data_IF_428906317439
#
_entry.id   IF_428906317439
#
_cell.length_a   1.000
_cell.length_b   1.000
_cell.length_c   1.000
_cell.angle_alpha   90.00
_cell.angle_beta   90.00
_cell.angle_gamma   90.00
#
_symmetry.space_group_name_H-M   'P 1'
#
loop_
_entity.id
_entity.type
_entity.pdbx_description
1 polymer ?
#
# COMPACT_ATOMS: atom_id res chain seq x y z
N UNK A 1 27.90 -7.33 -21.97
CA UNK A 1 26.79 -7.13 -21.44
C UNK A 1 26.53 -7.10 -19.69
N UNK A 2 26.38 -6.18 -19.25
CA UNK A 2 26.17 -6.34 -17.74
C UNK A 2 25.64 -6.78 -17.08
N UNK A 3 25.36 -7.68 -16.26
CA UNK A 3 23.70 -8.17 -15.30
C UNK A 3 23.56 -7.61 -14.46
N UNK A 4 22.96 -6.91 -14.37
CA UNK A 4 22.44 -5.94 -12.95
C UNK A 4 21.36 -7.21 -12.21
N UNK A 5 22.47 -7.83 -11.65
CA UNK A 5 21.23 -8.90 -10.30
C UNK A 5 20.86 -7.41 -9.45
N UNK A 6 19.73 -7.65 -8.93
CA UNK A 6 19.10 -6.97 -7.46
C UNK A 6 19.62 -7.72 -6.40
N UNK A 7 20.78 -7.74 -5.80
CA UNK A 7 20.77 -8.29 -4.60
C UNK A 7 20.52 -7.27 -3.15
N UNK A 8 19.51 -8.12 -2.35
CA UNK A 8 19.19 -7.51 -1.51
C UNK A 8 20.03 -7.41 -0.42
N UNK A 9 20.78 -6.19 0.36
CA UNK A 9 22.08 -6.10 0.48
C UNK A 9 21.66 -5.62 2.35
N UNK A 10 21.89 -7.22 3.19
CA UNK A 10 22.08 -7.32 4.76
C UNK A 10 23.35 -6.29 5.04
N UNK A 11 23.20 -5.05 5.51
CA UNK A 11 23.65 -4.57 6.63
C UNK A 11 23.49 -4.86 7.90
N UNK A 12 25.02 -5.66 7.82
CA UNK A 12 25.30 -6.11 9.75
C UNK A 12 26.01 -4.59 10.25
N UNK A 13 25.02 -4.30 11.18
CA UNK A 13 25.33 -3.38 11.85
C UNK A 13 26.56 -3.79 13.30
N UNK A 14 27.68 -2.97 12.88
CA UNK A 14 29.39 -3.05 13.80
C UNK A 14 28.97 -2.09 14.94
N UNK A 15 28.68 -2.60 16.11
CA UNK A 15 28.60 -2.11 17.56
C UNK A 15 30.08 -1.28 18.14
N UNK A 16 30.60 -0.33 17.55
CA UNK A 16 32.14 0.66 17.96
C UNK A 16 31.39 1.28 19.87
N UNK A 17 31.93 0.57 20.58
CA UNK A 17 31.88 1.66 21.89
C UNK A 17 33.07 2.40 22.03
N UNK A 18 32.18 3.49 22.22
CA UNK A 18 34.00 3.95 23.11
C UNK A 18 33.38 4.94 23.79
N UNK A 19 34.27 4.81 25.03
CA UNK A 19 33.91 5.35 26.30
C UNK A 19 35.42 6.59 26.00
N UNK A 20 34.50 7.86 26.44
CA UNK A 20 35.87 8.90 26.94
C UNK A 20 34.74 9.90 27.75
N UNK A 21 35.22 9.90 29.05
CA UNK A 21 34.86 11.23 30.28
C UNK A 21 35.90 12.40 29.16
N UNK A 22 35.41 13.97 29.82
CA UNK A 22 36.13 14.87 30.18
C UNK A 22 35.55 16.10 29.64
N UNK A 23 35.30 17.17 30.78
CA UNK A 23 34.84 18.63 31.05
C UNK A 23 35.31 19.18 30.49
N UNK A 24 34.06 20.41 30.04
CA UNK A 24 34.84 21.89 30.56
C UNK A 24 34.70 22.58 28.91
N UNK A 25 33.49 23.54 28.80
CA UNK A 25 33.78 25.35 28.44
C UNK A 25 34.17 25.35 27.65
N UNK A 26 33.34 26.06 26.44
CA UNK A 26 33.66 27.58 25.36
C UNK A 26 32.64 27.16 24.50
N UNK A 27 32.74 28.59 24.49
CA UNK A 27 31.42 29.33 23.52
C UNK A 27 31.98 29.27 22.18
N UNK A 28 31.61 28.87 20.95
CA UNK A 28 31.67 29.70 19.76
C UNK A 28 30.56 29.42 18.63
N UNK A 29 29.80 30.57 18.09
CA UNK A 29 28.64 30.09 17.45
C UNK A 29 29.09 29.59 16.11
N UNK A 30 28.65 29.00 15.11
CA UNK A 30 28.43 28.39 14.01
C UNK A 30 27.15 27.65 13.93
N UNK A 31 26.43 28.10 12.80
CA UNK A 31 25.80 28.10 11.86
C UNK A 31 25.57 26.33 11.26
N UNK A 32 24.91 25.78 11.86
CA UNK A 32 24.38 24.24 10.80
C UNK A 32 23.10 24.62 10.40
N UNK A 33 23.53 23.88 9.01
CA UNK A 33 22.50 23.84 7.79
C UNK A 33 21.63 22.54 8.10
N UNK A 34 20.50 22.64 8.65
CA UNK A 34 20.07 21.40 8.77
C UNK A 34 19.46 20.73 7.32
N UNK A 35 20.17 19.56 7.56
CA UNK A 35 19.99 18.75 6.26
C UNK A 35 18.98 17.44 7.45
N UNK A 36 18.16 17.79 7.58
CA UNK A 36 17.00 16.58 8.06
C UNK A 36 16.71 15.32 6.62
N UNK A 37 17.63 14.34 6.61
CA UNK A 37 16.82 13.49 6.23
C UNK A 37 16.02 12.45 7.12
N UNK A 38 14.81 12.25 6.62
CA UNK A 38 14.04 11.25 7.83
C UNK A 38 14.80 9.98 7.64
N UNK A 39 14.89 9.57 8.69
CA UNK A 39 15.29 8.11 8.72
C UNK A 39 14.02 7.54 8.89
N UNK A 40 13.47 6.58 8.10
CA UNK A 40 12.41 5.96 8.98
C UNK A 40 12.89 5.02 9.45
N UNK A 41 12.74 4.81 11.05
CA UNK A 41 12.68 3.95 11.89
C UNK A 41 12.24 2.19 11.36
N UNK A 42 12.34 0.96 10.83
CA UNK A 42 11.51 -0.01 10.79
C UNK A 42 11.45 0.10 11.96
N UNK A 43 10.18 -0.23 12.39
CA UNK A 43 9.77 -1.01 13.34
C UNK A 43 9.09 -2.48 13.35
N UNK A 44 10.97 -3.22 14.06
CA UNK A 44 10.45 -4.66 13.65
C UNK A 44 10.18 -4.97 15.03
N UNK A 45 8.69 -5.79 15.07
CA UNK A 45 7.86 -6.49 15.55
C UNK A 45 8.50 -7.79 15.74
N UNK A 46 8.75 -8.28 17.38
CA UNK A 46 9.06 -9.21 17.66
C UNK A 46 7.28 -10.54 17.37
N UNK A 47 7.26 -11.29 16.72
CA UNK A 47 6.18 -12.10 16.79
C UNK A 47 6.16 -13.36 17.85
N UNK A 48 6.09 -14.00 18.57
CA UNK A 48 6.02 -15.42 19.32
C UNK A 48 5.62 -16.32 18.13
N UNK A 49 6.17 -17.54 18.36
CA UNK A 49 5.76 -18.39 17.03
C UNK A 49 4.35 -19.19 17.11
N UNK A 50 3.14 -18.72 16.80
CA UNK A 50 1.90 -19.47 16.10
C UNK A 50 2.50 -19.64 14.50
N UNK A 51 2.37 -20.87 14.03
CA UNK A 51 2.36 -21.57 12.55
C UNK A 51 0.96 -20.99 11.97
N UNK A 52 0.80 -19.83 12.40
CA UNK A 52 -0.09 -18.65 11.14
C UNK A 52 0.52 -18.05 10.23
N UNK A 53 0.36 -17.96 8.89
CA UNK A 53 1.50 -17.58 8.24
C UNK A 53 1.26 -16.49 8.29
N UNK A 54 2.62 -15.72 8.37
CA UNK A 54 3.11 -14.08 8.60
C UNK A 54 2.90 -13.94 6.86
N UNK A 55 2.17 -12.92 6.69
CA UNK A 55 2.01 -12.48 6.15
C UNK A 55 2.52 -10.69 5.96
N UNK A 56 3.96 -10.99 5.60
CA UNK A 56 4.28 -9.45 5.50
C UNK A 56 3.76 -9.00 4.32
N UNK A 57 2.56 -7.91 4.39
CA UNK A 57 1.34 -7.38 3.87
C UNK A 57 1.79 -5.80 3.69
N UNK A 58 2.57 -5.36 2.82
CA UNK A 58 2.76 -3.61 2.55
C UNK A 58 1.75 -2.84 3.04
N UNK A 59 1.59 -1.69 3.94
CA UNK A 59 0.27 -0.97 4.03
C UNK A 59 0.26 -0.41 2.30
N UNK A 60 -1.31 0.68 2.43
CA UNK A 60 -1.78 1.46 1.41
C UNK A 60 -0.66 2.68 1.34
N UNK A 61 0.06 3.27 2.80
CA UNK A 61 0.64 4.13 2.28
C UNK A 61 2.12 4.09 2.33
N UNK A 62 2.84 2.71 2.48
CA UNK A 62 3.97 2.10 1.82
C UNK A 62 4.11 2.25 0.54
N UNK A 63 3.01 1.58 0.18
CA UNK A 63 2.57 1.17 -1.33
C UNK A 63 2.76 2.67 -2.03
N UNK A 64 2.16 3.44 -1.75
CA UNK A 64 1.68 4.94 -2.75
C UNK A 64 3.19 5.97 -2.38
N UNK A 65 3.86 5.27 -0.95
CA UNK A 65 5.15 6.34 -0.80
C UNK A 65 6.42 5.38 -1.81
N UNK A 66 6.63 4.29 -1.82
CA UNK A 66 7.29 3.67 -2.62
C UNK A 66 7.43 4.32 -4.23
N UNK A 67 6.09 4.31 -4.94
CA UNK A 67 5.56 4.51 -6.17
C UNK A 67 5.72 5.89 -5.99
N UNK A 68 5.10 6.86 -5.41
CA UNK A 68 5.71 8.39 -4.73
C UNK A 68 7.26 8.49 -4.82
N UNK A 69 8.11 8.21 -4.79
CA UNK A 69 9.53 8.10 -4.52
C UNK A 69 10.44 7.63 -5.81
N UNK A 70 9.85 7.01 -6.30
CA UNK A 70 9.81 6.15 -7.71
C UNK A 70 9.54 7.09 -8.96
N UNK A 71 9.06 8.11 -9.05
CA UNK A 71 8.69 9.47 -9.50
C UNK A 71 7.45 9.32 -10.22
N UNK A 72 6.18 8.56 -9.51
CA UNK A 72 4.76 8.78 -9.92
C UNK A 72 3.87 9.81 -9.69
N UNK A 73 3.66 10.61 -10.71
CA UNK A 73 3.24 11.60 -10.57
C UNK A 73 1.76 11.92 -10.37
N UNK A 74 1.17 12.98 -9.95
CA UNK A 74 -0.08 13.16 -9.59
C UNK A 74 -0.83 12.96 -10.86
N UNK A 75 -1.96 11.86 -11.23
CA UNK A 75 -2.34 11.80 -11.97
C UNK A 75 -4.27 12.41 -11.92
N UNK A 76 -4.86 13.49 -12.20
CA UNK A 76 -6.27 13.71 -11.98
C UNK A 76 -7.04 12.97 -12.35
N UNK A 77 -8.17 12.66 -11.59
CA UNK A 77 -9.22 12.22 -12.11
C UNK A 77 -9.26 10.28 -11.80
N UNK A 78 -7.90 10.33 -11.87
CA UNK A 78 -7.77 8.81 -11.76
C UNK A 78 -7.53 8.02 -10.61
N UNK A 79 -8.46 8.73 -9.76
CA UNK A 79 -8.97 7.54 -8.10
C UNK A 79 -10.96 7.85 -8.41
N UNK A 80 -10.88 6.47 -7.60
CA UNK A 80 -12.01 6.44 -7.42
C UNK A 80 -13.11 7.23 -6.64
N UNK A 81 -14.49 7.87 -7.37
CA UNK A 81 -15.55 8.97 -7.11
C UNK A 81 -15.71 8.59 -6.00
N UNK A 82 -15.16 9.39 -4.35
CA UNK A 82 -15.92 9.64 -3.33
C UNK A 82 -17.23 8.96 -2.77
N UNK A 83 -18.34 9.32 -3.76
CA UNK A 83 -19.54 9.86 -3.97
C UNK A 83 -20.28 8.20 -4.29
N UNK A 84 -19.06 7.10 -4.52
CA UNK A 84 -19.19 5.96 -4.89
C UNK A 84 -20.07 5.07 -3.87
N UNK A 85 -20.28 5.18 -3.00
CA UNK A 85 -20.28 4.20 -1.45
C UNK A 85 -21.46 3.79 -1.43
N UNK A 86 -22.79 4.38 -1.44
CA UNK A 86 -24.09 3.41 -2.18
C UNK A 86 -24.22 2.61 -3.22
N UNK A 87 -23.03 2.89 -3.67
CA UNK A 87 -23.28 1.55 -4.93
C UNK A 87 -22.47 -0.04 -4.62
N UNK A 88 -22.01 0.22 -3.26
CA UNK A 88 -21.61 -0.82 -3.00
C UNK A 88 -22.92 -1.68 -1.66
N UNK A 89 -23.14 -2.82 -2.29
CA UNK A 89 -24.26 -3.81 -1.04
C UNK A 89 -23.77 -4.50 -0.76
N UNK A 90 -23.13 -5.72 -0.53
CA UNK A 90 -22.52 -6.10 0.34
C UNK A 90 -21.41 -6.05 0.94
N UNK A 91 -21.45 -6.90 2.86
CA UNK A 91 -20.14 -6.44 3.02
C UNK A 91 -18.69 -6.48 2.53
N UNK A 92 -18.64 -7.59 1.95
CA UNK A 92 -17.53 -7.69 1.20
C UNK A 92 -17.16 -6.59 0.17
N UNK A 93 -17.77 -6.24 -0.95
CA UNK A 93 -18.05 -4.87 -1.60
C UNK A 93 -17.33 -3.84 -1.09
N UNK A 94 -18.02 -3.55 0.14
CA UNK A 94 -17.51 -2.52 0.82
C UNK A 94 -16.66 -2.57 1.86
N UNK A 95 -16.12 -3.90 2.21
CA UNK A 95 -14.55 -4.08 2.56
C UNK A 95 -13.45 -3.77 1.41
N UNK A 96 -13.54 -4.38 0.45
CA UNK A 96 -12.92 -3.92 -0.71
C UNK A 96 -13.00 -2.23 -0.94
N UNK A 97 -13.89 -1.72 -0.97
CA UNK A 97 -14.24 -0.37 -1.61
C UNK A 97 -12.99 0.61 -0.29
N UNK A 98 -13.47 -0.20 0.90
CA UNK A 98 -12.85 0.05 1.84
C UNK A 98 -11.26 0.45 1.93
N UNK A 99 -10.38 -0.28 1.00
CA UNK A 99 -9.15 -0.77 1.12
C UNK A 99 -8.84 0.49 -0.33
N UNK A 100 -9.81 0.21 -1.52
CA UNK A 100 -9.45 1.63 -2.26
C UNK A 100 -9.46 3.01 -1.89
N UNK A 101 -10.56 3.46 -1.05
CA UNK A 101 -10.30 4.34 -0.84
C UNK A 101 -9.60 4.58 0.06
N UNK A 102 -8.66 4.19 1.44
CA UNK A 102 -7.90 4.17 1.78
C UNK A 102 -6.70 4.40 1.07
N UNK A 103 -6.68 3.56 -0.53
CA UNK A 103 -5.32 3.82 -1.33
C UNK A 103 -5.37 5.28 -1.63
N UNK A 104 -6.93 5.60 -2.35
CA UNK A 104 -7.26 6.67 -3.04
C UNK A 104 -6.74 8.19 -2.37
N UNK A 105 -7.17 8.07 -0.61
CA UNK A 105 -6.56 9.30 0.32
C UNK A 105 -5.34 9.09 0.10
N UNK A 106 -4.42 8.20 0.75
CA UNK A 106 -3.24 8.31 0.76
C UNK A 106 -2.23 8.70 -0.51
N UNK A 107 -2.13 8.41 -1.58
CA UNK A 107 -2.64 9.12 -3.03
C UNK A 107 -2.87 10.63 -2.91
N UNK A 108 -4.20 11.04 -2.75
CA UNK A 108 -4.31 12.18 -2.87
C UNK A 108 -3.22 13.25 -1.66
N UNK A 109 -3.22 12.34 0.07
CA UNK A 109 -2.40 12.88 0.66
C UNK A 109 -1.20 13.65 0.36
N UNK A 110 -0.52 12.17 -0.05
CA UNK A 110 1.20 12.38 -0.69
C UNK A 110 1.13 13.40 -2.07
N UNK A 111 0.41 13.39 -2.66
CA UNK A 111 0.34 14.68 -3.70
C UNK A 111 -0.51 15.72 -3.29
N UNK A 112 -0.44 16.25 -2.02
CA UNK A 112 -1.19 17.62 -1.88
C UNK A 112 -2.98 17.67 -2.43
N UNK A 113 -3.62 17.02 -1.98
CA UNK A 113 -4.77 16.91 -2.87
C UNK A 113 -5.95 16.54 -1.12
N UNK A 114 -5.87 17.51 -0.96
CA UNK A 114 -6.24 17.72 0.44
C UNK A 114 -7.66 17.96 0.75
N UNK A 115 -8.38 18.64 -0.18
CA UNK A 115 -9.66 18.25 -0.47
C UNK A 115 -10.17 16.91 -0.85
N UNK A 116 -9.78 16.65 -1.35
CA UNK A 116 -10.03 15.17 -2.42
C UNK A 116 -9.66 14.35 -1.39
N UNK A 117 -8.55 14.29 -0.20
CA UNK A 117 -8.37 13.60 0.54
C UNK A 117 -9.18 13.28 2.04
N UNK A 118 -9.49 14.44 2.36
CA UNK A 118 -11.00 14.58 3.33
C UNK A 118 -12.17 14.24 3.04
N UNK A 119 -12.63 13.98 1.02
CA UNK A 119 -13.70 13.70 0.89
C UNK A 119 -13.30 11.74 1.47
N UNK A 120 -12.41 11.75 0.51
CA UNK A 120 -11.70 9.74 1.17
C UNK A 120 -12.78 9.51 2.20
N UNK A 121 -11.64 9.91 3.63
CA UNK A 121 -12.23 9.89 4.83
C UNK A 121 -13.07 9.95 5.21
N UNK A 122 -14.17 10.81 4.46
CA UNK A 122 -15.70 10.18 4.84
C UNK A 122 -16.11 9.55 4.42
N UNK A 123 -15.80 8.85 3.09
CA UNK A 123 -16.04 8.10 2.54
C UNK A 123 -15.77 6.22 2.85
N UNK A 124 -14.62 6.16 3.66
CA UNK A 124 -13.94 5.45 4.26
C UNK A 124 -14.78 5.41 5.75
N UNK A 125 -15.41 6.52 6.24
CA UNK A 125 -16.12 6.51 7.55
C UNK A 125 -17.22 6.10 7.20
N UNK A 126 -18.02 5.89 6.28
CA UNK A 126 -19.43 5.64 5.88
C UNK A 126 -19.80 4.20 5.51
N UNK A 127 -18.32 3.66 5.37
CA UNK A 127 -18.09 2.03 4.82
C UNK A 127 -17.53 1.57 6.31
N UNK A 128 -17.16 2.24 7.06
CA UNK A 128 -16.41 1.60 8.09
C UNK A 128 -17.93 1.39 9.10
N UNK A 129 -18.64 2.46 9.24
CA UNK A 129 -20.21 2.16 10.08
C UNK A 129 -20.89 1.18 9.86
N UNK A 130 -20.59 1.12 8.27
CA UNK A 130 -21.88 0.18 7.50
C UNK A 130 -21.45 -1.49 7.93
N UNK A 131 -19.94 -1.77 7.54
CA UNK A 131 -19.00 -3.03 8.07
C UNK A 131 -18.97 -3.62 9.41
N UNK A 132 -19.30 -2.60 10.35
CA UNK A 132 -18.87 -2.87 11.75
C UNK A 132 -17.35 -2.57 12.44
N UNK A 133 -17.03 -1.65 11.60
CA UNK A 133 -15.47 -0.99 11.69
C UNK A 133 -15.85 0.52 12.73
N UNK A 134 -16.85 0.97 12.88
CA UNK A 134 -16.97 1.97 13.36
C UNK A 134 -16.00 2.56 14.31
N UNK A 135 -15.50 1.66 15.12
CA UNK A 135 -14.80 1.44 16.18
C UNK A 135 -13.36 2.58 16.24
N UNK A 136 -12.85 2.35 15.29
CA UNK A 136 -11.82 3.71 14.38
C UNK A 136 -12.15 4.83 14.74
N UNK A 137 -12.79 5.35 14.40
CA UNK A 137 -13.99 6.41 14.00
C UNK A 137 -13.90 6.85 15.78
N UNK A 138 -14.68 6.60 16.64
CA UNK A 138 -14.95 6.45 17.49
C UNK A 138 -14.25 6.59 18.57
N UNK A 139 -13.07 5.93 18.63
CA UNK A 139 -11.98 5.56 19.90
C UNK A 139 -11.16 7.09 19.67
N UNK A 140 -11.14 8.04 18.78
CA UNK A 140 -10.38 9.06 18.03
C UNK A 140 -10.89 9.96 17.22
N UNK A 141 -10.64 11.49 17.68
CA UNK A 141 -11.55 12.66 16.59
C UNK A 141 -10.62 12.55 15.28
N UNK A 142 -10.69 11.05 14.59
CA UNK A 142 -9.70 11.88 13.57
C UNK A 142 -9.48 12.00 12.64
N UNK A 143 -11.15 12.28 12.28
CA UNK A 143 -11.80 13.30 10.97
C UNK A 143 -11.68 14.82 11.50
N UNK A 144 -12.02 14.89 12.84
CA UNK A 144 -11.63 16.42 12.91
C UNK A 144 -10.30 16.63 13.06
N UNK A 145 -8.96 16.10 13.61
CA UNK A 145 -7.71 16.17 13.63
C UNK A 145 -7.40 16.46 12.17
N UNK A 146 -8.06 15.55 11.10
CA UNK A 146 -7.35 15.81 9.59
C UNK A 146 -8.17 17.16 9.24
N UNK A 147 -9.07 17.34 9.59
CA UNK A 147 -9.64 18.59 8.95
C UNK A 147 -8.62 19.91 9.85
N UNK A 148 -8.64 20.11 10.78
CA UNK A 148 -7.74 21.12 11.48
C UNK A 148 -6.20 21.21 11.16
N UNK A 149 -5.81 19.69 10.69
CA UNK A 149 -4.00 19.53 10.39
C UNK A 149 -4.19 19.95 8.47
N UNK A 150 -5.30 20.15 7.86
CA UNK A 150 -5.26 20.17 6.95
C UNK A 150 -4.26 21.79 6.21
N UNK A 151 -3.20 20.85 5.38
CA UNK A 151 -2.09 22.47 4.92
C UNK A 151 -0.65 21.68 6.06
N UNK A 152 -0.54 20.87 6.41
CA UNK A 152 0.26 20.27 7.64
C UNK A 152 0.57 18.64 6.79
N UNK A 153 1.26 18.72 6.22
CA UNK A 153 1.90 17.21 5.18
C UNK A 153 1.76 15.97 6.66
N UNK A 154 2.53 16.44 7.50
CA UNK A 154 3.65 15.72 8.28
C UNK A 154 2.58 15.28 9.40
N UNK A 155 1.62 16.09 10.11
CA UNK A 155 0.56 16.01 10.58
C UNK A 155 -0.36 15.11 9.94
N UNK A 156 -0.84 15.54 8.87
CA UNK A 156 -1.56 14.91 8.35
C UNK A 156 -1.42 13.44 8.26
N UNK A 157 0.18 12.61 7.86
CA UNK A 157 0.51 11.82 7.36
C UNK A 157 0.64 11.12 8.99
N UNK A 158 0.97 11.93 10.25
CA UNK A 158 0.87 11.41 11.75
C UNK A 158 -0.30 10.58 11.85
N UNK A 159 -1.48 11.74 11.39
CA UNK A 159 -3.09 11.14 11.95
C UNK A 159 -3.52 10.03 10.68
N UNK A 160 -2.89 9.75 9.54
CA UNK A 160 -3.35 8.37 8.86
C UNK A 160 -2.32 7.50 9.64
N UNK A 161 -1.24 7.34 9.96
CA UNK A 161 -0.89 6.67 10.60
C UNK A 161 -1.34 5.47 11.88
N UNK A 162 -2.06 6.51 12.81
CA UNK A 162 -2.71 5.87 13.46
C UNK A 162 -3.86 5.82 13.21
N UNK A 163 -4.57 6.34 12.19
CA UNK A 163 -5.99 5.65 11.45
C UNK A 163 -5.38 3.93 10.96
N UNK A 164 -4.50 3.85 10.63
CA UNK A 164 -3.88 2.49 10.26
C UNK A 164 -4.09 1.51 11.14
N UNK A 165 -3.01 1.78 12.19
CA UNK A 165 -2.62 1.38 13.58
C UNK A 165 -3.85 0.70 14.12
N UNK A 166 -4.99 1.94 14.19
CA UNK A 166 -6.32 1.67 14.71
C UNK A 166 -7.42 0.20 14.03
N UNK A 167 -6.99 0.48 12.83
CA UNK A 167 -7.54 -0.56 11.83
C UNK A 167 -6.83 -1.51 12.11
N UNK A 168 -5.75 -2.16 12.23
CA UNK A 168 -5.21 -3.23 12.43
C UNK A 168 -5.46 -3.39 14.12
N UNK A 169 -5.76 -2.99 14.88
CA UNK A 169 -5.83 -3.28 15.96
C UNK A 169 -7.15 -3.61 16.21
N UNK A 170 -8.35 -2.81 15.69
CA UNK A 170 -9.80 -3.35 15.76
C UNK A 170 -9.70 -4.94 15.09
N UNK A 171 -9.35 -5.10 14.01
CA UNK A 171 -9.24 -6.55 13.05
C UNK A 171 -9.10 -7.45 14.12
N UNK A 172 -7.70 -7.23 14.48
CA UNK A 172 -6.92 -8.15 15.32
C UNK A 172 -7.59 -8.17 16.74
N UNK A 173 -8.47 -7.20 17.36
CA UNK A 173 -9.05 -7.61 18.53
C UNK A 173 -10.30 -8.17 18.68
N UNK A 174 -10.93 -7.98 17.44
CA UNK A 174 -12.00 -8.41 16.49
C UNK A 174 -11.82 -10.44 16.35
N UNK A 175 -10.62 -10.68 15.80
CA UNK A 175 -10.27 -12.02 15.23
C UNK A 175 -10.75 -11.66 13.64
N UNK A 176 -10.62 -10.87 13.33
CA UNK A 176 -11.33 -10.76 12.11
C UNK A 176 -10.28 -10.49 10.68
N UNK A 177 -9.41 -11.22 10.57
CA UNK A 177 -7.98 -11.27 10.08
C UNK A 177 -8.35 -11.15 8.40
N UNK A 178 -9.09 -12.06 8.33
CA UNK A 178 -9.37 -12.40 7.13
C UNK A 178 -10.24 -11.42 6.52
N UNK A 179 -10.67 -10.47 7.35
CA UNK A 179 -11.49 -8.72 6.95
C UNK A 179 -10.01 -8.27 6.61
N UNK A 180 -8.74 -8.12 7.11
CA UNK A 180 -7.82 -7.68 7.03
C UNK A 180 -7.30 -7.40 5.25
N UNK A 181 -7.18 -9.01 4.60
CA UNK A 181 -6.74 -9.34 3.78
C UNK A 181 -7.84 -9.06 2.41
N UNK A 182 -9.88 -8.92 2.42
CA UNK A 182 -10.09 -8.06 1.83
C UNK A 182 -9.79 -6.48 1.78
N UNK A 183 -9.64 -5.81 2.80
CA UNK A 183 -9.24 -4.48 2.49
C UNK A 183 -8.05 -4.14 2.05
N UNK A 184 -6.83 -5.09 2.46
CA UNK A 184 -5.94 -4.62 1.75
C UNK A 184 -5.64 -5.24 0.33
N UNK A 185 -6.16 -6.45 0.03
CA UNK A 185 -6.98 -6.69 -1.69
C UNK A 185 -6.96 -5.13 -2.62
N UNK A 186 -8.44 -4.78 -2.05
CA UNK A 186 -8.96 -2.99 -2.02
C UNK A 186 -7.77 -2.26 -2.75
N UNK A 187 -6.93 -1.67 -1.46
CA UNK A 187 -5.90 -0.96 -1.27
C UNK A 187 -4.66 -1.32 -2.34
N UNK A 188 -4.31 -2.65 -2.76
CA UNK A 188 -3.30 -3.22 -3.61
C UNK A 188 -4.10 -3.07 -4.97
N UNK A 189 -5.00 -3.18 -5.37
CA UNK A 189 -5.66 -3.23 -6.62
C UNK A 189 -5.79 -2.07 -6.99
N UNK A 190 -5.99 -0.88 -6.46
CA UNK A 190 -6.37 0.91 -6.52
C UNK A 190 -4.58 0.98 -6.96
N UNK A 191 -3.44 0.70 -5.68
CA UNK A 191 -2.22 1.59 -5.94
C UNK A 191 -1.40 0.54 -7.02
N UNK A 192 -1.95 -0.77 -7.45
CA UNK A 192 -1.65 -0.90 -8.54
C UNK A 192 -2.18 -0.11 -10.02
N UNK A 193 -3.37 -0.10 -9.94
CA UNK A 193 -4.09 0.84 -11.27
C UNK A 193 -3.46 1.81 -11.13
N UNK A 194 -3.25 2.73 -10.18
CA UNK A 194 -2.15 4.00 -10.18
C UNK A 194 -1.32 3.83 -11.11
N UNK A 195 -0.38 2.83 -10.40
CA UNK A 195 0.91 2.35 -10.89
C UNK A 195 1.25 2.35 -12.28
N UNK A 196 0.69 1.37 -12.47
CA UNK A 196 0.81 0.55 -13.83
C UNK A 196 -0.21 2.21 -14.81
N UNK A 197 -0.92 2.28 -14.67
CA UNK A 197 -1.83 3.45 -15.81
C UNK A 197 -0.60 4.65 -16.05
N UNK A 198 0.38 5.25 -15.01
CA UNK A 198 1.51 5.71 -15.22
C UNK A 198 2.70 4.92 -15.64
N UNK A 199 2.88 3.78 -15.72
CA UNK A 199 4.04 2.67 -15.99
C UNK A 199 3.58 2.39 -17.42
N UNK A 200 2.32 2.14 -17.66
CA UNK A 200 2.17 1.25 -19.28
C UNK A 200 2.96 1.90 -20.66
N UNK A 201 2.95 3.33 -20.41
CA UNK A 201 3.54 4.43 -21.40
C UNK A 201 4.70 4.79 -21.25
N UNK A 202 5.29 4.72 -19.98
CA UNK A 202 6.48 5.47 -19.25
C UNK A 202 7.73 4.52 -19.45
N UNK A 203 8.80 5.51 -19.53
CA UNK A 203 10.02 4.67 -19.77
C UNK A 203 10.91 4.52 -18.28
N UNK A 204 9.93 5.12 -16.98
CA UNK A 204 9.95 5.13 -15.85
C UNK A 204 10.90 3.69 -15.43
N UNK A 205 12.08 3.23 -15.55
CA UNK A 205 12.87 1.83 -14.88
C UNK A 205 12.55 2.03 -13.41
N UNK A 206 12.56 3.12 -12.84
CA UNK A 206 12.40 2.77 -11.24
C UNK A 206 10.83 2.13 -10.91
N UNK A 207 10.10 2.66 -11.14
CA UNK A 207 8.47 2.42 -10.89
C UNK A 207 8.31 1.47 -11.90
N UNK A 208 8.33 0.70 -13.02
CA UNK A 208 8.66 -0.05 -13.37
C UNK A 208 8.86 -1.91 -12.46
N UNK A 209 10.12 -1.53 -12.30
CA UNK A 209 10.74 -2.31 -10.59
C UNK A 209 10.23 -2.20 -9.54
N UNK A 210 9.58 -1.14 -8.85
CA UNK A 210 8.63 -1.22 -7.69
C UNK A 210 7.48 -1.53 -7.99
N UNK A 211 6.87 -1.55 -9.43
CA UNK A 211 5.37 -2.70 -9.62
C UNK A 211 5.84 -3.65 -9.81
N UNK A 212 6.75 -4.27 -10.19
CA UNK A 212 7.53 -5.49 -10.24
C UNK A 212 7.58 -6.37 -8.44
N UNK A 213 7.92 -5.45 -8.22
CA UNK A 213 7.78 -6.04 -6.59
C UNK A 213 6.47 -6.31 -5.58
N UNK A 214 5.56 -5.16 -5.95
CA UNK A 214 4.47 -5.46 -5.80
C UNK A 214 3.84 -6.78 -6.52
N UNK A 215 4.43 -7.17 -7.68
CA UNK A 215 3.45 -8.42 -8.22
C UNK A 215 3.96 -9.78 -7.12
N UNK A 216 4.94 -9.52 -6.70
CA UNK A 216 5.54 -10.78 -5.72
C UNK A 216 4.37 -10.93 -4.64
N UNK A 217 3.87 -10.09 -4.20
CA UNK A 217 2.70 -10.15 -3.30
C UNK A 217 0.98 -10.95 -3.59
N UNK A 218 1.43 -11.34 -5.11
CA UNK A 218 -0.12 -12.02 -5.38
C UNK A 218 -0.15 -13.44 -5.24
N UNK A 219 0.48 -13.86 -4.33
CA UNK A 219 0.61 -15.34 -3.80
C UNK A 219 0.25 -15.40 -2.67
N UNK A 220 0.43 -14.18 -1.69
CA UNK A 220 -0.23 -13.66 -0.08
C UNK A 220 -1.86 -13.17 -0.59
N UNK A 221 -1.91 -12.62 -1.61
CA UNK A 221 -3.65 -12.09 -2.46
C UNK A 221 -4.37 -13.11 -2.56
N UNK A 222 -3.98 -14.47 -3.09
CA UNK A 222 -4.53 -15.56 -3.06
C UNK A 222 -4.82 -16.59 -2.04
N UNK A 223 -4.30 -16.64 -1.46
CA UNK A 223 -4.24 -17.67 0.00
C UNK A 223 -5.15 -16.98 0.90
N UNK A 224 -4.56 -15.58 1.28
CA UNK A 224 -5.50 -14.93 1.92
C UNK A 224 -7.07 -14.49 1.60
N UNK A 225 -7.44 -14.35 0.35
CA UNK A 225 -8.47 -14.75 -0.26
C UNK A 225 -9.26 -16.20 -0.09
N UNK A 226 -8.25 -17.18 -0.04
CA UNK A 226 -8.54 -18.53 0.16
C UNK A 226 -8.86 -18.65 1.53
N UNK A 227 -8.69 -18.31 2.76
CA UNK A 227 -8.76 -18.19 3.73
C UNK A 227 -10.28 -17.57 4.05
N UNK A 228 -10.98 -17.35 3.44
CA UNK A 228 -11.69 -16.26 3.79
C UNK A 228 -13.48 -17.30 4.48
N UNK A 229 -13.85 -17.51 5.76
CA UNK A 229 -14.53 -18.25 5.84
C UNK A 229 -16.53 -18.34 5.10
N UNK A 230 -17.00 -17.53 4.46
CA UNK A 230 -17.68 -17.19 3.62
C UNK A 230 -17.46 -16.83 2.26
N UNK A 231 -16.70 -17.82 1.58
CA UNK A 231 -16.54 -17.32 0.18
C UNK A 231 -17.97 -17.48 -1.12
N UNK A 232 -18.55 -15.92 -1.13
CA UNK A 232 -19.39 -15.89 -2.10
C UNK A 232 -19.00 -16.11 -3.18
N UNK A 233 -19.66 -16.22 -4.71
CA UNK A 233 -19.39 -16.00 -5.56
C UNK A 233 -18.11 -15.13 -6.33
N UNK A 234 -18.56 -13.48 -5.96
CA UNK A 234 -17.48 -12.32 -6.03
C UNK A 234 -16.01 -12.40 -5.53
N UNK A 235 -16.21 -13.09 -4.25
CA UNK A 235 -14.60 -13.63 -3.60
C UNK A 235 -13.81 -14.49 -4.33
N UNK A 236 -14.86 -15.71 -4.99
CA UNK A 236 -14.00 -16.58 -6.04
C UNK A 236 -13.51 -15.90 -7.04
N UNK A 237 -14.75 -15.15 -7.75
CA UNK A 237 -14.80 -14.68 -9.18
C UNK A 237 -13.44 -13.83 -8.81
N UNK A 238 -12.98 -12.56 -7.99
CA UNK A 238 -12.16 -11.80 -7.94
C UNK A 238 -10.44 -12.40 -7.60
N UNK A 239 -10.75 -13.87 -6.73
CA UNK A 239 -9.39 -14.60 -6.52
C UNK A 239 -8.85 -15.69 -7.88
N UNK A 240 -9.90 -15.57 -8.45
CA UNK A 240 -9.70 -16.20 -9.85
C UNK A 240 -8.83 -15.34 -11.36
N UNK A 241 -9.59 -14.35 -10.76
CA UNK A 241 -8.69 -13.12 -11.76
C UNK A 241 -7.64 -13.01 -11.08
N UNK A 242 -6.99 -12.84 -10.09
CA UNK A 242 -5.87 -12.69 -9.29
C UNK A 242 -4.93 -13.97 -9.74
N UNK A 243 -5.36 -14.89 -9.92
CA UNK A 243 -4.76 -16.26 -10.33
C UNK A 243 -4.40 -15.85 -11.71
N UNK A 244 -5.32 -15.82 -12.46
CA UNK A 244 -4.79 -15.19 -13.51
C UNK A 244 -4.01 -14.35 -13.97
N UNK A 245 -3.96 -13.75 -12.96
CA UNK A 245 -2.31 -12.30 -13.12
C UNK A 245 -1.29 -12.79 -12.12
N UNK A 246 -1.40 -13.62 -11.75
CA UNK A 246 -0.30 -14.68 -11.33
C UNK A 246 0.35 -15.38 -12.32
N UNK A 247 -0.66 -16.33 -12.92
CA UNK A 247 -0.05 -17.33 -13.87
C UNK A 247 0.39 -16.53 -14.99
N UNK A 248 -0.13 -15.21 -15.33
CA UNK A 248 0.53 -14.16 -16.61
C UNK A 248 1.77 -14.01 -15.95
N UNK A 249 2.37 -13.48 -15.02
CA UNK A 249 3.19 -12.77 -14.43
C UNK A 249 4.18 -13.83 -14.44
N UNK A 250 4.17 -15.01 -14.17
CA UNK A 250 5.22 -15.96 -13.61
C UNK A 250 5.51 -17.00 -14.96
N UNK A 251 4.44 -16.43 -15.88
CA UNK A 251 4.95 -17.23 -17.98
C UNK A 251 5.77 -16.35 -18.26
N UNK A 252 6.15 -15.03 -17.93
CA UNK A 252 6.89 -14.69 -18.57
C UNK A 252 8.46 -15.00 -18.04
N UNK A 253 8.87 -15.27 -19.53
CA UNK A 253 10.36 -15.92 -20.06
C UNK A 253 11.36 -15.56 -19.50
N UNK A 254 12.23 -15.80 -18.38
CA UNK A 254 13.44 -14.85 -17.94
C UNK A 254 13.03 -13.68 -16.59
N UNK A 255 11.85 -13.57 -16.29
CA UNK A 255 11.18 -12.90 -15.84
C UNK A 255 12.10 -13.26 -14.29
N UNK A 256 11.80 -14.56 -13.73
CA UNK A 256 12.12 -14.94 -12.50
C UNK A 256 13.69 -15.15 -12.88
N UNK A 257 14.40 -14.86 -11.88
CA UNK A 257 15.99 -15.27 -11.33
C UNK A 257 16.31 -16.66 -11.45
N UNK A 258 17.56 -16.53 -10.38
CA UNK A 258 18.32 -18.20 -9.72
C UNK A 258 17.74 -18.11 -8.38
N UNK A 259 17.47 -16.78 -8.00
CA UNK A 259 16.83 -16.51 -6.28
C UNK A 259 15.40 -16.59 -6.61
N UNK A 260 15.27 -17.44 -5.36
CA UNK A 260 13.23 -16.97 -5.03
C UNK A 260 13.02 -16.20 -4.96
N UNK A 261 13.68 -15.04 -4.79
CA UNK A 261 13.38 -13.60 -4.20
C UNK A 261 13.72 -12.66 -5.94
N UNK A 262 14.96 -13.07 -6.45
CA UNK A 262 14.94 -12.18 -8.09
C UNK A 262 13.96 -12.13 -8.77
N UNK A 263 14.30 -11.01 -9.49
CA UNK A 263 13.52 -11.12 -11.13
C UNK A 263 14.19 -10.43 -11.95
N UNK A 264 14.94 -10.60 -12.93
CA UNK A 264 15.06 -9.83 -13.79
C UNK A 264 14.66 -9.32 -14.59
N UNK A 265 14.11 -7.71 -14.33
CA UNK A 265 13.18 -6.32 -15.04
C UNK A 265 13.43 -6.43 -16.41
N UNK A 266 14.74 -6.57 -16.77
CA UNK A 266 15.45 -6.16 -18.09
C UNK A 266 14.39 -6.96 -19.37
N UNK A 267 14.07 -8.24 -18.87
CA UNK A 267 13.43 -9.21 -19.75
C UNK A 267 11.73 -8.21 -19.91
N UNK A 268 11.25 -7.17 -19.22
CA UNK A 268 9.84 -7.04 -19.43
C UNK A 268 10.23 -5.82 -20.67
N UNK A 269 8.96 -6.01 -21.16
CA UNK A 269 8.26 -5.32 -22.44
C UNK A 269 7.39 -3.97 -21.88
N UNK A 270 6.97 -3.13 -22.74
CA UNK A 270 6.05 -2.08 -22.52
C UNK A 270 4.61 -2.83 -22.28
N UNK A 271 4.81 -4.27 -23.58
CA UNK A 271 3.73 -4.55 -23.71
C UNK A 271 3.22 -5.54 -22.58
N UNK A 272 4.18 -5.77 -21.74
CA UNK A 272 3.96 -6.82 -20.39
C UNK A 272 2.91 -5.44 -19.43
N UNK A 273 3.56 -4.15 -19.36
CA UNK A 273 2.97 -3.39 -18.31
C UNK A 273 1.37 -3.29 -18.93
N UNK A 274 1.16 -3.33 -20.18
CA UNK A 274 -0.04 -2.75 -20.83
C UNK A 274 -0.67 -4.30 -20.77
N UNK A 275 -0.48 -5.39 -20.67
CA UNK A 275 -1.34 -6.04 -20.09
C UNK A 275 -1.67 -6.26 -18.57
N UNK A 276 -1.00 -6.05 -17.66
CA UNK A 276 -0.61 -5.86 -16.42
C UNK A 276 -1.75 -4.92 -15.99
N UNK A 277 -2.15 -3.82 -16.88
CA UNK A 277 -2.66 -2.62 -16.26
C UNK A 277 -4.26 -2.67 -16.70
N UNK A 278 -4.37 -4.06 -18.31
CA UNK A 278 -5.47 -4.50 -18.35
C UNK A 278 -6.42 -4.98 -17.59
N UNK A 279 -4.92 -6.32 -16.82
CA UNK A 279 -6.17 -7.18 -15.69
C UNK A 279 -6.29 -6.19 -14.91
N UNK A 280 -5.02 -5.74 -13.85
CA UNK A 280 -5.36 -5.00 -12.72
C UNK A 280 -6.87 -3.95 -13.20
N UNK A 281 -7.01 -3.19 -13.81
CA UNK A 281 -8.28 -1.68 -14.70
C UNK A 281 -9.31 -2.51 -14.57
N UNK A 282 -9.34 -4.23 -14.82
CA UNK A 282 -10.95 -4.96 -15.45
C UNK A 282 -10.89 -5.24 -14.24
N UNK A 283 -10.40 -5.95 -13.15
CA UNK A 283 -10.46 -5.76 -11.99
C UNK A 283 -11.02 -4.95 -11.15
N UNK A 284 -10.28 -3.51 -10.73
CA UNK A 284 -10.47 -2.60 -10.20
C UNK A 284 -11.78 -1.91 -10.57
N UNK A 285 -12.58 -1.98 -12.04
CA UNK A 285 -13.55 -1.70 -12.60
C UNK A 285 -14.50 -1.90 -12.28
N UNK A 286 -14.76 -3.21 -11.93
CA UNK A 286 -15.39 -4.42 -11.59
C UNK A 286 -15.84 -4.10 -9.99
N UNK A 287 -15.03 -4.04 -8.84
CA UNK A 287 -14.95 -3.61 -7.70
C UNK A 287 -15.40 -2.44 -7.31
N UNK A 288 -15.02 -1.77 -8.01
CA UNK A 288 -15.71 0.07 -7.62
C UNK A 288 -16.70 0.46 -8.66
N UNK A 289 -17.54 -0.62 -9.60
CA UNK A 289 -18.78 -0.57 -10.01
C UNK A 289 -18.22 0.77 -11.11
N UNK A 290 -16.68 0.99 -11.52
CA UNK A 290 -16.96 2.16 -12.37
C UNK A 290 -17.68 1.70 -14.04
N UNK A 291 -17.97 3.24 -14.51
CA UNK A 291 -18.35 2.49 -15.70
C UNK A 291 -17.03 2.56 -16.35
N UNK A 292 -16.91 1.53 -17.77
CA UNK A 292 -15.41 1.55 -18.70
C UNK A 292 -16.30 2.58 -19.89
#
# INVERSE_FOLDING_TARGET
>A
MIRKSIVLLSIALGIITLWSCGSEAGTEQQSVEDNQEAVVEEVQVETEDTEEADFIIPSALQIHTIFKSSGLKYIDGITNAPDNTSKYLSKFEKLLNFGVYSADMFYCVLNDQTQLSTQYLKSIRTLSDETGMSGIFNSAPILERFEANIGNKDSVISIMLEFQEKTDVLIAENNEEHTAMVIFTGAWLEGMYIGLDAARNSDNEMLRERLIEQMTILPNLIKGLDIQPNKNDQTKDLQAKIVALSDYFGSIEGLKGEDEYSYDVSVLETSHFQEFYKQVSAMRNEITKSKV
#
